data_IF_613105435625
#
_entry.id   IF_613105435625
#
_cell.length_a   1.000
_cell.length_b   1.000
_cell.length_c   1.000
_cell.angle_alpha   90.00
_cell.angle_beta   90.00
_cell.angle_gamma   90.00
#
_symmetry.space_group_name_H-M   'P 1'
#
loop_
_entity.id
_entity.type
_entity.pdbx_description
1 polymer ?
#
# COMPACT_ATOMS: atom_id res chain seq x y z
N UNK A 1 -11.21 4.75 -32.96
CA UNK A 1 -11.64 6.04 -31.95
C UNK A 1 -11.69 4.71 -30.48
N UNK A 2 -11.02 3.95 -29.93
CA UNK A 2 -11.57 3.03 -28.84
C UNK A 2 -11.15 3.75 -27.75
N UNK A 3 -11.64 3.64 -26.62
CA UNK A 3 -11.26 4.20 -25.00
C UNK A 3 -10.70 2.81 -24.45
N UNK A 4 -9.74 3.10 -23.48
CA UNK A 4 -9.19 1.51 -22.88
C UNK A 4 -10.04 1.95 -21.74
N UNK A 5 -10.63 0.23 -21.41
CA UNK A 5 -11.39 0.16 -20.50
C UNK A 5 -10.46 -0.93 -19.34
N UNK A 6 -10.35 -0.50 -18.12
CA UNK A 6 -9.59 -1.06 -17.16
C UNK A 6 -10.63 -2.85 -16.06
N UNK A 7 -9.75 -3.29 -16.38
CA UNK A 7 -10.44 -4.57 -15.64
C UNK A 7 -11.08 -4.83 -14.26
N UNK A 8 -12.49 -4.47 -14.20
CA UNK A 8 -12.56 -4.64 -13.02
C UNK A 8 -12.93 -5.62 -12.14
N UNK A 9 -12.14 -6.22 -11.11
CA UNK A 9 -12.45 -6.69 -9.76
C UNK A 9 -13.32 -6.26 -8.67
N UNK A 10 -14.67 -7.19 -8.43
CA UNK A 10 -15.60 -6.97 -7.51
C UNK A 10 -15.06 -7.03 -6.08
N UNK A 11 -14.25 -7.66 -5.91
CA UNK A 11 -13.89 -7.34 -4.50
C UNK A 11 -12.84 -6.50 -3.65
N UNK A 12 -12.48 -5.67 -4.81
CA UNK A 12 -12.09 -4.58 -4.29
C UNK A 12 -12.58 -2.78 -5.06
N UNK A 13 -13.60 -3.19 -6.02
CA UNK A 13 -14.30 -2.08 -6.38
C UNK A 13 -14.83 -1.06 -5.17
N UNK A 14 -15.00 -1.64 -3.91
CA UNK A 14 -15.92 -1.19 -3.24
C UNK A 14 -14.76 0.47 -2.40
N UNK A 15 -13.47 -0.54 -2.47
CA UNK A 15 -12.34 0.49 -1.53
C UNK A 15 -11.81 2.00 -2.66
N UNK A 16 -13.00 2.95 -2.24
CA UNK A 16 -12.48 4.58 -3.57
C UNK A 16 -11.49 5.12 -2.86
N UNK A 17 -10.19 5.86 -3.18
CA UNK A 17 -9.47 6.71 -2.26
C UNK A 17 -8.90 7.33 -3.12
N UNK A 18 -8.23 8.64 -2.76
CA UNK A 18 -7.39 9.62 -3.02
C UNK A 18 -6.30 9.09 -4.51
N UNK A 19 -6.22 9.24 -5.33
CA UNK A 19 -5.11 9.12 -6.17
C UNK A 19 -4.20 10.61 -6.48
N UNK A 20 -2.25 10.09 -6.54
CA UNK A 20 -1.67 11.29 -6.49
C UNK A 20 -1.17 11.04 -7.69
N UNK A 21 -0.68 12.40 -8.38
CA UNK A 21 -0.04 12.06 -9.98
C UNK A 21 1.89 12.17 -9.48
N UNK A 22 1.84 12.78 -8.58
CA UNK A 22 3.78 12.18 -7.95
C UNK A 22 3.60 11.71 -6.75
N UNK A 23 4.94 10.97 -6.64
CA UNK A 23 5.55 10.43 -5.49
C UNK A 23 7.08 10.82 -5.45
N UNK A 24 7.18 10.93 -4.27
CA UNK A 24 9.08 11.42 -4.32
C UNK A 24 9.79 9.81 -3.55
N UNK A 25 10.88 10.55 -3.18
CA UNK A 25 12.04 9.82 -2.96
C UNK A 25 11.76 9.16 -1.30
N UNK A 26 10.62 9.96 -0.61
CA UNK A 26 10.53 9.73 0.74
C UNK A 26 9.25 9.27 0.28
N UNK A 27 8.56 8.82 -0.51
CA UNK A 27 7.48 7.59 -0.75
C UNK A 27 6.52 8.78 0.16
N UNK A 28 6.31 10.09 -0.05
CA UNK A 28 5.28 11.27 -0.04
C UNK A 28 4.13 11.30 -1.48
N UNK A 29 3.68 11.12 -1.49
CA UNK A 29 2.47 11.20 -2.38
C UNK A 29 1.70 12.92 -2.79
N UNK A 30 1.71 13.26 -3.84
CA UNK A 30 1.75 14.87 -3.68
C UNK A 30 0.67 15.05 -5.15
N UNK A 31 0.08 16.14 -5.00
CA UNK A 31 -0.90 17.03 -6.32
C UNK A 31 -2.25 15.57 -6.61
N UNK A 32 -3.32 15.84 -5.63
CA UNK A 32 -4.14 14.86 -5.30
C UNK A 32 -4.96 14.80 -6.39
N UNK A 33 -5.62 14.00 -7.18
CA UNK A 33 -6.26 13.80 -8.24
C UNK A 33 -8.09 14.10 -7.59
N UNK A 34 -8.79 15.10 -8.22
CA UNK A 34 -10.26 15.47 -8.17
C UNK A 34 -10.99 14.39 -7.92
N UNK A 35 -11.63 13.24 -6.97
CA UNK A 35 -12.16 12.08 -7.14
C UNK A 35 -11.60 10.90 -6.55
N UNK A 36 -12.18 10.04 -5.66
CA UNK A 36 -12.33 8.73 -5.25
C UNK A 36 -12.15 7.94 -6.31
N UNK A 37 -11.15 7.19 -6.31
CA UNK A 37 -11.13 6.04 -7.30
C UNK A 37 -10.70 4.88 -6.90
N UNK A 38 -10.36 3.76 -7.55
CA UNK A 38 -9.72 2.64 -6.86
C UNK A 38 -8.03 2.61 -7.28
N UNK A 39 -7.27 1.45 -6.78
CA UNK A 39 -6.06 1.62 -6.61
C UNK A 39 -5.45 1.28 -8.42
N UNK A 40 -6.86 0.58 -8.93
CA UNK A 40 -6.07 0.07 -10.74
C UNK A 40 -6.73 1.26 -11.35
N UNK A 41 -7.68 1.88 -11.37
CA UNK A 41 -8.26 3.22 -11.67
C UNK A 41 -6.95 4.51 -11.78
N UNK A 42 -6.41 4.47 -10.50
CA UNK A 42 -5.47 5.54 -10.00
C UNK A 42 -3.79 4.92 -11.02
N UNK A 43 -3.55 3.94 -10.73
CA UNK A 43 -2.55 3.17 -11.73
C UNK A 43 -2.52 3.15 -12.88
N UNK A 44 -3.38 2.37 -13.06
CA UNK A 44 -3.44 1.95 -14.85
C UNK A 44 -3.74 3.00 -15.91
N UNK A 45 -4.00 4.25 -14.95
CA UNK A 45 -3.95 6.00 -15.46
C UNK A 45 -2.70 6.64 -15.63
N UNK A 46 -2.97 7.94 -14.88
CA UNK A 46 -1.55 8.55 -14.67
C UNK A 46 -0.91 8.50 -13.24
N UNK A 47 -1.65 7.74 -12.39
CA UNK A 47 -1.58 8.05 -11.41
C UNK A 47 0.10 7.37 -10.95
N UNK A 48 0.40 7.56 -9.91
CA UNK A 48 1.86 7.35 -9.14
C UNK A 48 1.90 6.72 -7.76
N UNK A 49 0.74 7.28 -6.82
CA UNK A 49 0.27 6.84 -5.22
C UNK A 49 -1.02 6.82 -5.17
N UNK A 50 -1.53 6.03 -4.49
CA UNK A 50 -2.89 6.35 -3.73
C UNK A 50 -3.38 5.84 -2.59
N UNK A 51 -4.22 6.45 -2.05
CA UNK A 51 -4.92 6.27 -0.84
C UNK A 51 -4.22 7.55 0.43
N UNK A 52 -4.56 7.33 1.59
CA UNK A 52 -4.34 8.11 3.04
C UNK A 52 -2.57 7.90 3.20
N UNK A 53 -2.03 6.61 2.54
CA UNK A 53 -1.00 5.64 2.85
C UNK A 53 -0.19 5.75 2.04
N UNK A 54 -0.31 6.47 0.93
CA UNK A 54 0.79 6.40 -0.47
C UNK A 54 0.70 5.07 -0.76
N UNK A 55 0.04 4.37 -1.14
CA UNK A 55 0.18 3.06 -1.84
C UNK A 55 1.08 3.24 -3.38
N UNK A 56 2.04 3.40 -3.51
CA UNK A 56 2.79 3.82 -4.69
C UNK A 56 2.87 2.80 -5.68
N UNK A 57 2.12 3.12 -7.48
CA UNK A 57 1.62 2.36 -8.09
C UNK A 57 2.87 1.35 -8.93
N UNK A 58 2.43 -0.08 -9.58
CA UNK A 58 3.74 -0.54 -10.12
C UNK A 58 4.34 0.46 -11.27
N UNK A 59 5.45 0.10 -11.54
CA UNK A 59 6.53 0.55 -12.71
C UNK A 59 5.86 0.09 -13.78
N UNK A 60 5.72 1.40 -14.63
CA UNK A 60 5.02 0.96 -16.15
C UNK A 60 5.75 0.02 -16.71
N UNK A 61 5.04 -0.84 -17.44
CA UNK A 61 5.47 -2.25 -18.30
C UNK A 61 6.31 -3.02 -17.61
N UNK A 62 6.48 -2.76 -16.61
CA UNK A 62 6.29 -3.77 -15.10
C UNK A 62 5.57 -4.94 -14.91
N UNK A 63 6.05 -6.76 -15.20
CA UNK A 63 5.12 -7.24 -14.89
C UNK A 63 3.66 -7.12 -14.38
N UNK A 64 4.26 -6.70 -13.11
CA UNK A 64 2.70 -6.25 -12.06
C UNK A 64 2.38 -5.10 -12.15
N UNK A 65 2.41 -4.17 -13.33
CA UNK A 65 1.94 -3.13 -14.02
C UNK A 65 0.99 -3.77 -14.87
N UNK A 66 1.69 -4.82 -16.18
CA UNK A 66 0.48 -5.58 -16.96
C UNK A 66 0.08 -6.64 -16.46
N UNK A 67 -0.08 -6.94 -15.73
CA UNK A 67 -1.23 -8.26 -14.60
C UNK A 67 -2.22 -7.21 -14.01
N UNK A 68 -1.70 -5.79 -13.40
CA UNK A 68 -2.71 -4.94 -12.94
C UNK A 68 -3.46 -4.06 -13.76
N UNK A 69 -3.44 -4.15 -15.05
CA UNK A 69 -3.38 -3.07 -15.68
C UNK A 69 -4.31 -3.91 -17.23
N UNK A 70 -4.27 -4.82 -17.12
CA UNK A 70 -4.51 -5.99 -17.99
C UNK A 70 -5.56 -5.01 -19.25
N UNK A 71 -4.46 -5.32 -20.39
CA UNK A 71 -4.78 -4.45 -21.79
C UNK A 71 -5.37 -6.07 -22.80
N UNK A 72 -6.07 -5.65 -22.86
CA UNK A 72 -6.46 -7.37 -24.18
C UNK A 72 -5.29 -6.20 -25.64
N UNK A 73 -4.36 -6.97 -25.67
CA UNK A 73 -4.10 -7.42 -27.10
C UNK A 73 -4.79 -8.20 -27.57
N UNK A 74 -6.03 -7.68 -28.15
CA UNK A 74 -6.56 -8.61 -28.98
C UNK A 74 -5.52 -9.17 -30.11
N UNK A 75 -5.61 -10.71 -29.81
CA UNK A 75 -4.78 -11.61 -30.70
C UNK A 75 -6.21 -12.27 -31.45
N UNK A 76 -6.66 -11.60 -32.74
CA UNK A 76 -7.73 -11.91 -33.51
C UNK A 76 -6.95 -13.01 -34.21
N UNK A 77 -6.72 -14.24 -33.85
CA UNK A 77 -6.88 -15.57 -34.72
C UNK A 77 -7.58 -16.58 -34.17
N UNK A 78 -8.74 -17.49 -34.58
CA UNK A 78 -9.30 -18.55 -35.10
C UNK A 78 -9.05 -19.58 -33.64
N UNK A 79 -10.48 -19.11 -32.75
CA UNK A 79 -10.45 -20.84 -32.07
C UNK A 79 -10.79 -19.81 -30.72
N UNK A 80 -12.27 -20.04 -30.60
CA UNK A 80 -12.90 -20.46 -28.99
C UNK A 80 -12.64 -21.74 -28.45
N UNK A 81 -11.44 -22.28 -27.49
CA UNK A 81 -11.92 -23.00 -26.98
C UNK A 81 -10.48 -22.88 -26.20
N UNK A 82 -10.44 -22.21 -25.01
CA UNK A 82 -9.12 -22.51 -23.73
C UNK A 82 -9.05 -21.47 -22.30
N UNK A 83 -9.52 -20.27 -22.31
CA UNK A 83 -9.66 -19.67 -21.36
C UNK A 83 -10.03 -19.93 -20.29
N UNK A 84 -10.82 -20.92 -20.07
CA UNK A 84 -11.63 -21.67 -18.90
C UNK A 84 -10.88 -22.82 -18.36
N UNK A 85 -10.13 -23.13 -18.99
CA UNK A 85 -9.63 -25.05 -19.01
C UNK A 85 -8.13 -24.17 -18.25
N UNK A 86 -7.58 -23.06 -18.29
CA UNK A 86 -6.62 -22.53 -17.66
C UNK A 86 -7.15 -22.55 -16.03
N UNK A 87 -8.10 -21.88 -15.74
CA UNK A 87 -9.04 -21.83 -14.15
C UNK A 87 -8.76 -23.04 -13.99
N UNK A 88 -10.02 -24.10 -14.51
CA UNK A 88 -10.56 -25.40 -14.01
C UNK A 88 -9.48 -26.60 -13.79
N UNK A 89 -8.20 -26.66 -14.67
CA UNK A 89 -7.12 -27.08 -14.08
C UNK A 89 -5.81 -26.48 -13.34
N UNK A 90 -6.14 -25.60 -12.73
CA UNK A 90 -5.05 -25.28 -11.75
C UNK A 90 -5.69 -25.44 -10.43
N UNK A 91 -4.79 -26.66 -9.89
CA UNK A 91 -5.46 -27.13 -8.74
C UNK A 91 -4.60 -26.76 -7.70
N UNK A 92 -4.95 -26.06 -6.28
CA UNK A 92 -4.59 -25.10 -5.22
C UNK A 92 -4.12 -26.04 -4.46
N UNK A 93 -2.79 -26.57 -5.11
CA UNK A 93 -2.24 -27.63 -4.57
C UNK A 93 -0.27 -28.05 -5.31
N UNK A 94 -0.23 -27.43 -6.33
CA UNK A 94 0.86 -28.17 -7.34
C UNK A 94 1.91 -26.70 -7.27
N UNK A 95 2.37 -26.44 -5.76
CA UNK A 95 3.51 -25.53 -5.84
C UNK A 95 4.36 -27.02 -5.73
N UNK A 96 5.03 -26.88 -6.56
CA UNK A 96 6.56 -27.88 -6.29
C UNK A 96 6.97 -27.39 -5.08
N UNK A 97 7.74 -27.91 -4.52
CA UNK A 97 8.08 -27.42 -2.71
C UNK A 97 9.24 -26.90 -2.69
N UNK A 98 9.76 -26.03 -3.41
CA UNK A 98 10.77 -25.22 -4.23
C UNK A 98 10.35 -23.91 -3.66
N UNK A 99 8.88 -23.10 -3.58
CA UNK A 99 8.59 -21.61 -3.85
C UNK A 99 8.21 -21.77 -2.02
N UNK A 100 8.78 -21.58 -0.97
CA UNK A 100 8.46 -21.48 0.33
C UNK A 100 8.85 -20.48 0.44
N UNK A 101 9.81 -19.75 -0.11
CA UNK A 101 10.52 -18.73 0.14
C UNK A 101 10.04 -17.12 -0.56
N UNK A 102 8.86 -16.98 -1.31
CA UNK A 102 8.34 -15.94 -2.13
C UNK A 102 7.48 -15.23 -0.96
N UNK A 103 7.12 -14.96 0.06
CA UNK A 103 6.66 -14.32 1.04
C UNK A 103 7.19 -14.47 2.47
N UNK A 104 8.33 -13.37 2.57
CA UNK A 104 8.81 -13.53 3.71
C UNK A 104 7.97 -12.20 4.82
N UNK A 105 6.90 -12.11 4.72
CA UNK A 105 5.91 -10.76 5.33
C UNK A 105 6.61 -11.03 6.78
N UNK A 106 7.90 -10.44 7.10
CA UNK A 106 8.19 -9.66 8.88
C UNK A 106 7.11 -8.26 9.06
N UNK A 107 6.42 -8.50 10.19
CA UNK A 107 5.20 -7.81 10.35
C UNK A 107 4.17 -7.50 9.55
N UNK A 108 3.81 -8.44 8.78
CA UNK A 108 2.43 -8.58 8.04
C UNK A 108 1.81 -10.04 7.85
N UNK A 109 0.85 -10.39 7.37
CA UNK A 109 0.42 -11.33 7.10
C UNK A 109 0.29 -11.53 5.21
N UNK A 110 1.00 -12.89 5.30
CA UNK A 110 0.85 -13.20 3.36
C UNK A 110 -0.41 -13.16 2.42
N UNK A 111 -0.73 -12.71 1.65
CA UNK A 111 -2.04 -12.58 1.19
C UNK A 111 -1.75 -12.77 -0.27
N UNK A 112 -2.45 -14.18 -0.95
CA UNK A 112 -2.61 -14.39 -2.10
C UNK A 112 -3.60 -12.86 -2.87
N UNK A 113 -2.56 -12.33 -4.23
CA UNK A 113 -3.37 -10.89 -4.74
C UNK A 113 -2.82 -11.75 -6.20
N UNK A 114 -3.73 -11.07 -7.20
CA UNK A 114 -4.00 -11.01 -8.64
C UNK A 114 -2.66 -11.09 -9.15
N UNK A 115 -1.93 -10.47 -8.31
CA UNK A 115 -0.50 -9.84 -8.68
C UNK A 115 1.22 -11.04 -8.45
N UNK A 116 0.25 -12.19 -7.17
CA UNK A 116 0.85 -13.01 -7.20
C UNK A 116 0.89 -12.70 -5.73
N UNK A 117 1.92 -13.32 -4.21
CA UNK A 117 1.87 -13.33 -3.22
C UNK A 117 2.59 -11.79 -2.48
N UNK A 118 1.17 -11.42 -1.76
CA UNK A 118 1.78 -9.96 -1.32
C UNK A 118 1.50 -9.84 0.33
N UNK A 119 2.09 -8.97 0.77
CA UNK A 119 2.00 -8.77 2.13
C UNK A 119 0.89 -7.68 2.64
N UNK A 120 -0.24 -8.42 3.38
CA UNK A 120 -0.78 -7.17 4.44
C UNK A 120 -0.26 -6.69 5.79
N UNK A 121 0.17 -6.00 6.07
CA UNK A 121 1.27 -5.45 7.06
C UNK A 121 -0.06 -4.98 8.12
N UNK A 122 0.79 -5.26 9.33
CA UNK A 122 0.36 -5.13 10.74
C UNK A 122 0.39 -3.43 10.94
N UNK A 123 -0.77 -3.10 11.93
CA UNK A 123 -0.52 -1.82 11.90
C UNK A 123 0.87 -0.88 12.61
N UNK A 124 0.82 0.62 12.22
CA UNK A 124 2.14 0.95 12.06
C UNK A 124 3.53 0.52 11.22
N UNK A 125 2.98 -0.43 10.24
CA UNK A 125 3.92 -0.53 8.77
C UNK A 125 2.92 -0.60 7.63
N UNK A 126 3.75 -0.01 6.40
CA UNK A 126 3.24 -0.19 5.42
C UNK A 126 3.73 -0.97 4.13
N UNK A 127 3.60 -0.99 3.36
CA UNK A 127 4.48 -1.91 2.21
C UNK A 127 5.38 -1.21 1.78
N UNK A 128 6.25 -1.92 1.16
CA UNK A 128 7.64 -1.50 0.36
C UNK A 128 6.67 -1.47 -1.54
N UNK A 129 7.58 -0.90 -1.85
CA UNK A 129 8.10 -0.51 -3.45
C UNK A 129 7.31 -1.70 -4.09
N UNK A 130 7.78 -3.31 -3.63
CA UNK A 130 7.57 -4.82 -4.24
C UNK A 130 6.44 -5.30 -3.86
N UNK A 131 5.55 -4.47 -2.46
CA UNK A 131 4.55 -5.55 -1.78
C UNK A 131 4.83 -6.59 -1.42
N UNK A 132 5.98 -7.06 -1.21
CA UNK A 132 6.84 -8.14 -0.34
C UNK A 132 7.18 -8.06 0.64
N UNK A 133 6.94 -6.51 1.29
CA UNK A 133 7.87 -6.38 2.71
C UNK A 133 7.00 -5.50 3.56
N UNK A 134 7.03 -5.23 4.56
CA UNK A 134 6.12 -4.39 5.25
C UNK A 134 7.18 -3.81 5.88
N UNK A 135 7.30 -1.81 5.49
CA UNK A 135 8.14 -1.61 6.41
C UNK A 135 7.83 -0.15 7.57
N UNK A 136 8.64 -0.21 8.70
CA UNK A 136 8.17 0.68 9.85
C UNK A 136 7.70 2.00 9.36
N UNK A 137 6.54 2.53 9.76
CA UNK A 137 6.56 3.78 9.06
C UNK A 137 7.15 4.62 10.30
N UNK A 138 7.67 5.72 9.84
CA UNK A 138 8.54 6.93 10.77
C UNK A 138 7.48 7.64 11.36
N UNK A 139 6.29 7.35 11.96
CA UNK A 139 6.09 8.89 12.45
C UNK A 139 6.33 10.05 13.17
N UNK A 140 7.77 9.94 13.32
CA UNK A 140 8.29 11.04 14.09
C UNK A 140 9.17 11.62 12.61
N UNK A 141 9.41 11.09 11.44
CA UNK A 141 10.20 12.03 10.31
C UNK A 141 9.20 11.98 9.13
N UNK A 142 8.70 11.12 9.20
CA UNK A 142 7.27 11.47 7.63
C UNK A 142 6.27 12.36 8.03
N UNK A 143 6.22 13.61 6.93
CA UNK A 143 5.46 14.67 6.81
C UNK A 143 4.56 14.17 6.38
N UNK A 144 2.84 14.13 7.36
CA UNK A 144 1.79 13.99 6.44
C UNK A 144 1.02 12.96 7.19
N UNK A 145 2.39 11.82 8.11
CA UNK A 145 1.07 10.74 8.42
C UNK A 145 1.07 10.69 9.76
N UNK A 146 1.49 11.95 10.37
CA UNK A 146 0.73 12.90 12.05
C UNK A 146 1.38 14.02 11.99
N UNK A 147 1.44 14.82 11.42
CA UNK A 147 1.53 16.74 12.34
C UNK A 147 1.72 16.50 13.52
N UNK A 148 2.82 16.78 13.82
CA UNK A 148 3.54 16.70 15.22
C UNK A 148 2.96 15.22 16.34
N UNK A 149 3.33 14.28 15.66
CA UNK A 149 3.04 13.08 16.66
C UNK A 149 3.00 13.26 18.67
N UNK A 150 3.59 14.20 18.81
CA UNK A 150 4.07 14.32 20.18
C UNK A 150 3.79 15.89 20.62
N UNK A 151 2.68 16.05 21.43
CA UNK A 151 2.69 17.81 22.10
C UNK A 151 3.63 17.94 22.98
N UNK A 152 4.48 18.48 23.47
CA UNK A 152 5.07 19.08 24.44
C UNK A 152 6.29 17.63 24.69
N UNK A 153 6.66 16.85 23.72
CA UNK A 153 7.60 15.97 23.98
C UNK A 153 8.32 15.66 22.90
N UNK A 154 9.43 14.94 22.90
CA UNK A 154 10.47 14.75 21.95
C UNK A 154 9.71 13.11 21.08
N UNK A 155 9.71 13.03 20.19
CA UNK A 155 9.29 11.60 18.99
C UNK A 155 10.70 10.94 19.15
N UNK A 156 10.16 9.66 19.40
CA UNK A 156 11.08 8.86 19.17
C UNK A 156 10.79 7.51 18.46
N UNK A 157 10.96 7.01 17.40
CA UNK A 157 10.31 5.87 16.10
C UNK A 157 10.95 4.52 17.05
N UNK A 158 9.86 3.63 16.80
CA UNK A 158 9.87 2.37 17.16
C UNK A 158 9.15 1.39 16.28
N UNK A 159 9.66 0.02 16.16
CA UNK A 159 9.36 -0.86 15.06
C UNK A 159 7.46 -1.05 15.86
N UNK A 160 6.78 -0.12 14.67
CA UNK A 160 5.30 -0.58 14.38
C UNK A 160 4.48 0.86 15.25
N UNK A 161 5.40 1.45 15.97
CA UNK A 161 4.69 2.75 16.62
C UNK A 161 5.54 3.80 17.09
N UNK A 162 5.66 4.71 17.89
CA UNK A 162 6.28 5.57 18.38
C UNK A 162 6.09 5.76 19.76
N UNK A 163 7.04 6.54 20.99
CA UNK A 163 7.48 6.76 22.03
C UNK A 163 7.63 8.39 21.96
N UNK A 164 6.80 9.12 22.70
CA UNK A 164 6.76 10.15 23.44
C UNK A 164 7.17 10.52 24.70
N UNK A 165 8.55 11.37 24.79
CA UNK A 165 9.31 11.44 25.96
C UNK A 165 8.88 12.58 26.55
N UNK A 166 8.51 12.83 27.23
CA UNK A 166 8.11 14.55 28.17
C UNK A 166 9.64 15.30 28.18
N UNK A 167 9.60 16.84 27.60
CA UNK A 167 10.78 17.33 28.01
C UNK A 167 10.67 18.17 29.14
N UNK A 168 11.72 18.65 29.66
CA UNK A 168 11.90 18.92 30.87
C UNK A 168 10.79 19.84 31.28
N UNK A 169 10.19 19.72 32.56
CA UNK A 169 9.53 20.52 33.18
C UNK A 169 8.12 20.35 32.80
N UNK A 170 7.89 19.02 31.95
CA UNK A 170 6.57 18.25 31.37
C UNK A 170 6.56 16.87 32.17
N UNK A 171 4.89 16.89 32.33
CA UNK A 171 4.70 15.56 32.89
C UNK A 171 3.84 14.74 31.65
N UNK A 172 3.86 13.68 32.09
CA UNK A 172 2.59 12.56 30.67
C UNK A 172 1.68 12.39 31.14
N UNK A 173 0.30 12.99 30.60
CA UNK A 173 -0.84 12.38 30.86
C UNK A 173 -1.66 11.08 30.38
N UNK A 174 -2.99 11.39 30.57
CA UNK A 174 -3.47 10.09 30.12
C UNK A 174 -3.49 9.86 28.91
N UNK A 175 -3.12 10.66 27.92
CA UNK A 175 -2.88 10.75 26.88
C UNK A 175 -1.38 9.99 26.43
N UNK A 176 -1.56 9.33 25.61
CA UNK A 176 0.78 8.80 25.22
C UNK A 176 0.88 10.00 25.34
N UNK A 177 0.82 10.62 23.96
CA UNK A 177 0.99 11.22 22.84
C UNK A 177 0.98 12.82 23.11
N UNK A 178 0.65 13.61 24.86
CA UNK A 178 0.37 14.53 24.93
C UNK A 178 0.98 14.63 26.71
N UNK A 179 1.86 15.42 26.78
CA UNK A 179 2.45 16.49 27.97
C UNK A 179 2.48 17.44 28.14
N UNK A 180 2.00 17.65 29.44
CA UNK A 180 1.65 19.17 30.25
C UNK A 180 2.61 19.37 31.56
N UNK A 181 2.85 20.45 31.54
CA UNK A 181 3.18 21.69 32.91
C UNK A 181 2.89 21.09 33.97
N UNK A 182 3.23 21.21 35.13
CA UNK A 182 3.11 20.86 36.43
C UNK A 182 2.08 22.34 37.07
N UNK A 183 1.47 22.14 37.15
CA UNK A 183 0.64 23.53 37.91
C UNK A 183 1.66 23.71 39.44
N UNK A 184 2.38 24.73 39.37
CA UNK A 184 2.74 25.40 40.48
C UNK A 184 2.19 26.05 41.26
N UNK A 185 1.66 25.33 42.57
CA UNK A 185 0.64 26.06 43.32
C UNK A 185 1.78 27.23 44.25
#
# INVERSE_FOLDING_TARGET
MGGKQCVYDDRTAAHKDVCFLQVDEGLICSEPRNGMVTYAECCCHYGRGWGPECNTCPQRHSEMFNRLCEMQLETESDGEQDFMAAFANYNPGDSSEEDSDECSCANGRCVRSYLGTMCECNSGFRLDHSRTRCIDIDECGEPGVRLSPCKNARCVNTAGSYKCYCKHGFVPTRRPNMCMRRRSR
#
